data_IF_829588631165
#
_entry.id   IF_829588631165
#
_cell.length_a   1.000
_cell.length_b   1.000
_cell.length_c   1.000
_cell.angle_alpha   90.00
_cell.angle_beta   90.00
_cell.angle_gamma   90.00
#
_symmetry.space_group_name_H-M   'P 1'
#
loop_
_entity.id
_entity.type
_entity.pdbx_description
1 polymer ?
#
# COMPACT_ATOMS: atom_id res chain seq x y z
N UNK A 1 5.71 37.60 -2.16
CA UNK A 1 4.74 36.47 -1.89
C UNK A 1 5.49 35.51 -2.63
N UNK A 2 6.44 34.65 -1.27
CA UNK A 2 7.29 34.15 -2.05
C UNK A 2 6.40 32.20 -2.70
N UNK A 3 6.67 32.15 -3.83
CA UNK A 3 5.92 30.73 -4.64
C UNK A 3 6.56 29.70 -3.59
N UNK A 4 5.88 29.51 -2.08
CA UNK A 4 6.43 27.72 -1.59
C UNK A 4 6.53 26.91 -2.63
N UNK A 5 7.88 26.26 -2.70
CA UNK A 5 8.26 25.36 -3.73
C UNK A 5 7.68 24.00 -2.94
N UNK A 6 6.55 23.68 -3.46
CA UNK A 6 5.86 21.87 -2.97
C UNK A 6 7.29 21.29 -2.94
N UNK A 7 7.88 20.08 -1.92
CA UNK A 7 8.51 19.25 -1.73
C UNK A 7 8.54 18.57 -3.31
N UNK A 8 9.50 18.37 -3.84
CA UNK A 8 9.46 17.29 -5.15
C UNK A 8 9.84 15.68 -4.96
N UNK A 9 8.63 15.11 -4.52
CA UNK A 9 8.79 13.75 -4.83
C UNK A 9 8.81 13.06 -6.43
N UNK A 10 9.75 11.75 -6.17
CA UNK A 10 10.48 11.41 -6.83
C UNK A 10 9.28 9.75 -7.28
N UNK A 11 8.94 9.66 -8.46
CA UNK A 11 7.57 8.63 -8.60
C UNK A 11 8.95 7.28 -8.74
N UNK A 12 8.46 6.26 -7.73
CA UNK A 12 9.07 4.53 -8.44
C UNK A 12 8.32 3.98 -8.85
N UNK A 13 8.05 3.69 -9.33
CA UNK A 13 7.40 2.36 -10.13
C UNK A 13 8.12 1.05 -9.40
N UNK A 14 7.51 0.49 -8.92
CA UNK A 14 7.94 -1.41 -8.01
C UNK A 14 6.59 -1.94 -7.77
N UNK A 15 7.02 -3.04 -7.42
CA UNK A 15 5.74 -4.28 -7.17
C UNK A 15 5.56 -4.24 -5.89
N UNK A 16 4.49 -5.13 -5.71
CA UNK A 16 3.72 -6.18 -4.45
C UNK A 16 5.02 -6.35 -3.37
N UNK A 17 6.08 -7.05 -4.52
CA UNK A 17 7.36 -7.71 -3.74
C UNK A 17 8.12 -6.87 -3.04
N UNK A 18 8.47 -6.05 -3.75
CA UNK A 18 9.52 -4.90 -3.04
C UNK A 18 8.54 -4.34 -2.15
N UNK A 19 7.11 -3.70 -1.97
CA UNK A 19 6.94 -2.84 -0.99
C UNK A 19 6.85 -3.75 0.11
N UNK A 20 6.93 -4.94 0.44
CA UNK A 20 6.84 -6.11 1.52
C UNK A 20 8.00 -6.30 1.81
N UNK A 21 8.98 -6.20 0.68
CA UNK A 21 10.93 -6.29 1.52
C UNK A 21 10.47 -5.22 2.34
N UNK A 22 10.34 -4.08 2.39
CA UNK A 22 10.48 -2.86 2.59
C UNK A 22 9.90 -2.70 4.02
N UNK A 23 8.62 -3.36 4.15
CA UNK A 23 7.91 -3.68 5.44
C UNK A 23 8.69 -4.62 6.24
N UNK A 24 8.86 -5.64 6.02
CA UNK A 24 9.69 -6.37 6.73
C UNK A 24 10.98 -6.23 6.85
N UNK A 25 11.99 -5.62 6.45
CA UNK A 25 12.64 -5.19 6.93
C UNK A 25 12.69 -3.91 7.90
N UNK A 26 12.12 -3.66 8.18
CA UNK A 26 11.14 -2.16 9.13
C UNK A 26 11.72 -0.86 8.62
N UNK A 27 11.89 -1.27 7.24
CA UNK A 27 12.42 0.35 6.69
C UNK A 27 11.62 1.70 6.83
N UNK A 28 10.15 0.81 7.17
CA UNK A 28 8.94 1.95 7.09
C UNK A 28 8.33 2.12 8.20
N UNK A 29 8.22 3.14 8.62
CA UNK A 29 7.37 3.64 10.14
C UNK A 29 6.77 4.50 9.40
N UNK A 30 5.09 4.75 10.58
CA UNK A 30 4.16 5.86 10.67
C UNK A 30 3.94 6.56 10.77
N UNK A 31 3.31 7.88 10.29
CA UNK A 31 3.65 8.84 11.23
C UNK A 31 2.98 9.10 11.68
N UNK A 32 3.36 9.38 13.56
CA UNK A 32 1.66 9.49 14.73
C UNK A 32 1.29 10.73 14.29
N UNK A 33 1.71 11.62 13.54
CA UNK A 33 0.68 13.28 13.79
C UNK A 33 0.31 12.70 12.80
N UNK A 34 -0.20 12.08 11.78
CA UNK A 34 -1.48 12.12 10.77
C UNK A 34 -2.13 10.92 11.23
N UNK A 35 -3.46 11.22 11.32
CA UNK A 35 -5.01 10.71 11.49
C UNK A 35 -4.90 8.92 10.51
N UNK A 36 -5.05 8.19 11.75
CA UNK A 36 -5.22 6.75 11.48
C UNK A 36 -6.83 6.29 10.91
N UNK A 37 -6.63 6.55 9.72
CA UNK A 37 -8.41 6.18 8.97
C UNK A 37 -7.95 4.60 9.05
N UNK A 38 -9.23 3.90 8.80
CA UNK A 38 -9.32 2.29 8.69
C UNK A 38 -10.38 2.26 7.29
N UNK A 39 -9.82 1.56 6.48
CA UNK A 39 -11.24 1.27 5.38
C UNK A 39 -11.97 -0.42 6.11
N UNK A 40 -12.62 -0.06 5.92
CA UNK A 40 -14.01 -1.18 5.93
C UNK A 40 -13.55 -1.94 5.44
N UNK A 41 -14.14 -3.34 5.64
CA UNK A 41 -13.39 -4.87 4.56
C UNK A 41 -14.18 -4.94 3.48
N UNK A 42 -15.20 -4.07 3.05
CA UNK A 42 -15.89 -4.22 1.59
C UNK A 42 -14.58 -3.33 0.64
N UNK A 43 -14.17 -1.92 1.28
CA UNK A 43 -13.23 -1.48 0.66
C UNK A 43 -11.78 -1.91 0.91
N UNK A 44 -11.47 -3.19 1.70
CA UNK A 44 -10.15 -3.66 1.35
C UNK A 44 -10.33 -4.48 -0.16
N UNK A 45 -11.89 -5.57 0.10
CA UNK A 45 -11.78 -6.65 -0.91
C UNK A 45 -11.85 -5.87 -2.10
N UNK A 46 -12.32 -4.38 -2.20
CA UNK A 46 -12.37 -3.52 -3.77
C UNK A 46 -10.96 -3.01 -4.10
N UNK A 47 -9.84 -2.64 -3.03
CA UNK A 47 -8.80 -2.53 -3.54
C UNK A 47 -7.74 -3.69 -3.79
N UNK A 48 -7.72 -4.84 -2.58
CA UNK A 48 -7.30 -6.12 -3.54
C UNK A 48 -7.85 -6.38 -5.11
N UNK A 49 -8.60 -6.40 -5.13
CA UNK A 49 -9.70 -6.55 -6.74
C UNK A 49 -9.09 -5.11 -7.63
N UNK A 50 -8.87 -4.36 -7.53
CA UNK A 50 -8.56 -3.16 -8.26
C UNK A 50 -7.13 -3.74 -8.79
N UNK A 51 -6.54 -3.45 -7.82
CA UNK A 51 -4.76 -4.12 -7.83
C UNK A 51 -4.80 -5.12 -8.66
N UNK A 52 -5.46 -6.52 -8.70
CA UNK A 52 -5.41 -7.37 -9.20
C UNK A 52 -5.60 -7.34 -10.96
N UNK A 53 -6.47 -7.22 -10.67
CA UNK A 53 -7.47 -6.64 -12.64
C UNK A 53 -6.61 -5.12 -12.82
N UNK A 54 -5.76 -4.59 -12.82
CA UNK A 54 -4.81 -3.63 -13.05
C UNK A 54 -6.20 -2.29 -13.80
N UNK A 55 -6.54 -2.33 -12.30
CA UNK A 55 -7.74 -0.95 -12.50
C UNK A 55 -6.75 0.10 -12.04
N UNK A 56 -6.96 1.62 -12.06
CA UNK A 56 -6.05 2.70 -11.83
C UNK A 56 -6.77 2.79 -10.09
N UNK A 57 -5.30 2.65 -9.30
CA UNK A 57 -4.75 2.70 -7.88
C UNK A 57 -4.45 3.86 -7.56
N UNK A 58 -4.57 4.87 -6.47
CA UNK A 58 -3.70 5.37 -5.93
C UNK A 58 -2.65 5.45 -5.58
N UNK A 59 -1.37 6.14 -5.41
CA UNK A 59 -0.02 5.58 -5.27
C UNK A 59 0.36 5.58 -3.67
N UNK A 60 1.32 5.19 -3.37
CA UNK A 60 1.66 5.03 -2.14
C UNK A 60 2.26 6.35 -1.67
N UNK A 61 2.54 6.99 -0.73
CA UNK A 61 3.32 8.03 -0.90
C UNK A 61 4.06 8.00 1.03
N UNK A 62 5.41 8.28 0.73
CA UNK A 62 6.43 8.40 1.60
C UNK A 62 7.24 9.13 1.51
N UNK A 63 7.79 9.53 2.82
CA UNK A 63 8.83 10.53 3.17
C UNK A 63 10.25 9.54 4.08
N UNK A 64 11.55 10.39 3.58
CA UNK A 64 12.40 9.75 4.14
C UNK A 64 12.80 10.03 5.75
N UNK A 65 12.88 9.97 6.53
CA UNK A 65 13.11 10.22 7.95
C UNK A 65 14.27 11.40 8.11
N UNK A 66 15.13 11.36 7.46
CA UNK A 66 16.36 12.34 6.82
C UNK A 66 16.70 11.85 5.83
N UNK A 67 17.82 12.76 5.17
CA UNK A 67 18.02 12.71 3.98
C UNK A 67 19.37 11.24 4.01
N UNK A 68 19.84 10.93 5.25
CA UNK A 68 20.93 9.74 5.30
C UNK A 68 20.41 8.35 5.73
N UNK A 69 18.86 8.64 6.26
CA UNK A 69 17.98 7.36 6.49
C UNK A 69 17.76 6.68 5.28
N UNK A 70 17.94 4.98 5.54
CA UNK A 70 17.19 4.65 4.62
C UNK A 70 15.40 4.08 4.96
N UNK A 71 15.50 4.86 6.51
CA UNK A 71 14.47 4.52 7.05
C UNK A 71 13.01 5.53 6.03
N UNK A 72 12.04 5.21 5.70
CA UNK A 72 11.13 6.07 5.36
C UNK A 72 9.93 5.89 6.43
N UNK A 73 8.88 6.82 6.46
CA UNK A 73 7.85 7.61 6.97
C UNK A 73 6.58 7.45 5.98
N UNK A 74 5.33 6.91 6.58
CA UNK A 74 3.99 6.37 5.53
C UNK A 74 3.81 8.42 5.68
N UNK A 75 2.88 8.63 4.54
CA UNK A 75 2.28 9.61 4.68
C UNK A 75 1.21 9.57 4.63
N UNK A 76 0.45 9.07 3.41
CA UNK A 76 -0.69 8.76 2.85
C UNK A 76 -0.42 6.83 2.60
N UNK A 77 -1.72 6.23 2.16
CA UNK A 77 -1.77 4.90 1.94
C UNK A 77 -1.59 3.62 2.90
N UNK A 78 -1.47 4.08 4.20
CA UNK A 78 -1.64 3.51 5.16
C UNK A 78 -2.16 2.51 4.82
N UNK A 79 -3.17 2.58 4.54
CA UNK A 79 -4.58 1.64 4.68
C UNK A 79 -4.78 0.56 3.25
N UNK A 80 -3.80 0.99 2.38
CA UNK A 80 -3.55 0.35 1.02
C UNK A 80 -2.46 -0.71 1.07
N UNK A 81 -1.58 -0.17 2.15
CA UNK A 81 -0.04 -1.27 2.51
C UNK A 81 -0.82 -2.39 3.51
N UNK A 82 -2.13 -1.84 4.50
CA UNK A 82 -2.55 -2.71 5.62
C UNK A 82 -3.16 -3.66 4.63
N UNK A 83 -3.66 -3.38 3.55
CA UNK A 83 -4.78 -4.74 2.89
C UNK A 83 -4.03 -5.06 2.24
N UNK A 84 -2.90 -5.05 1.71
CA UNK A 84 -2.47 -5.88 0.82
C UNK A 84 -1.53 -6.96 1.87
N UNK A 85 -1.07 -6.33 3.05
CA UNK A 85 -0.32 -7.05 4.14
C UNK A 85 -1.72 -8.66 4.83
N UNK A 86 -3.03 -7.76 4.70
CA UNK A 86 -4.23 -8.84 4.94
C UNK A 86 -4.30 -9.34 3.87
N UNK A 87 -4.34 -9.52 2.50
CA UNK A 87 -4.87 -10.49 1.44
C UNK A 87 -3.37 -11.55 1.33
N UNK A 88 -2.27 -11.24 1.74
CA UNK A 88 -0.76 -11.78 1.74
C UNK A 88 -0.81 -12.72 2.90
N UNK A 89 -1.42 -11.98 4.13
CA UNK A 89 -1.70 -13.17 5.12
C UNK A 89 -2.85 -14.26 4.99
N UNK A 90 -3.85 -13.58 4.23
CA UNK A 90 -4.88 -15.01 3.62
C UNK A 90 -6.23 -14.76 4.88
N UNK A 91 -6.38 -13.47 5.34
CA UNK A 91 -6.97 -12.74 6.08
C UNK A 91 -8.52 -12.31 5.56
N UNK A 92 -8.31 -11.76 3.89
CA UNK A 92 -9.13 -11.59 2.93
C UNK A 92 -8.86 -12.01 1.94
N UNK A 93 -10.04 -12.11 1.10
CA UNK A 93 -9.71 -13.17 0.22
C UNK A 93 -9.80 -11.62 -1.23
N UNK A 94 -9.79 -12.08 -2.28
CA UNK A 94 -9.61 -11.44 -3.83
C UNK A 94 -11.25 -12.09 -4.05
N UNK A 95 -11.55 -11.63 -4.47
CA UNK A 95 -13.52 -11.67 -4.83
C UNK A 95 -13.05 -11.44 -6.47
N UNK A 96 -13.31 -12.64 -7.49
CA UNK A 96 -13.20 -12.32 -8.64
C UNK A 96 -14.60 -11.31 -9.75
N UNK A 97 -14.18 -10.91 -10.54
CA UNK A 97 -15.35 -9.85 -11.13
C UNK A 97 -16.11 -11.12 -12.28
N UNK A 98 -15.44 -12.12 -12.84
CA UNK A 98 -16.21 -13.49 -13.61
C UNK A 98 -16.88 -14.38 -12.83
N UNK A 99 -16.04 -14.91 -11.68
CA UNK A 99 -17.03 -16.08 -11.14
C UNK A 99 -17.44 -15.60 -9.72
N UNK A 100 -17.06 -14.36 -9.51
CA UNK A 100 -17.99 -13.56 -8.02
C UNK A 100 -17.08 -14.72 -6.56
N UNK A 101 -16.14 -15.91 -7.14
CA UNK A 101 -15.69 -16.80 -5.69
C UNK A 101 -14.70 -15.85 -5.43
N UNK A 102 -14.41 -16.34 -4.02
CA UNK A 102 -13.36 -15.69 -3.12
C UNK A 102 -12.12 -16.47 -2.91
N UNK A 103 -10.85 -16.20 -3.93
CA UNK A 103 -9.91 -16.39 -4.31
C UNK A 103 -8.76 -16.34 -2.63
N UNK A 104 -8.22 -16.74 -2.05
CA UNK A 104 -7.10 -16.28 -0.56
C UNK A 104 -5.44 -16.88 -1.43
N UNK A 105 -5.23 -15.79 -0.96
CA UNK A 105 -3.63 -15.75 -1.19
C UNK A 105 -2.90 -17.22 -0.52
N UNK A 106 -2.79 -17.67 1.20
CA UNK A 106 -2.52 -18.45 1.33
C UNK A 106 -3.48 -19.16 2.26
N UNK A 107 -3.70 -20.28 2.90
CA UNK A 107 -4.16 -21.09 3.95
C UNK A 107 -3.79 -20.45 5.46
N UNK A 108 -4.47 -19.78 6.39
CA UNK A 108 -4.44 -19.48 7.68
C UNK A 108 -4.77 -21.02 8.62
N UNK A 109 -3.80 -21.44 9.00
CA UNK A 109 -4.52 -22.43 10.21
C UNK A 109 -5.58 -22.06 10.82
N UNK A 110 -6.24 -23.18 11.43
CA UNK A 110 -7.66 -23.31 11.88
C UNK A 110 -8.42 -22.18 10.91
N UNK A 111 -8.43 -22.08 9.89
CA UNK A 111 -9.26 -21.47 9.11
C UNK A 111 -10.45 -22.61 8.43
N UNK A 112 -11.39 -22.75 8.03
CA UNK A 112 -12.11 -23.76 7.38
C UNK A 112 -11.27 -23.49 6.25
N UNK A 113 -11.92 -24.74 5.40
CA UNK A 113 -11.17 -25.16 3.75
C UNK A 113 -11.47 -23.73 2.88
N UNK A 114 -10.82 -23.42 2.02
CA UNK A 114 -10.88 -21.93 1.53
C UNK A 114 -10.35 -22.57 0.00
N UNK A 115 -10.79 -22.09 -1.19
CA UNK A 115 -9.74 -21.70 -2.20
C UNK A 115 -8.60 -21.10 -2.36
N UNK A 116 -7.50 -21.71 -2.87
CA UNK A 116 -6.14 -20.84 -2.11
C UNK A 116 -5.83 -20.68 -3.83
N UNK A 117 -4.96 -19.64 -3.93
CA UNK A 117 -4.17 -19.20 -5.33
C UNK A 117 -3.38 -20.46 -5.60
N UNK A 118 -2.94 -20.83 -6.77
CA UNK A 118 -1.73 -21.40 -7.09
C UNK A 118 -0.40 -20.47 -7.82
N UNK A 119 -0.12 -21.19 -7.62
CA UNK A 119 1.67 -20.55 -7.62
C UNK A 119 1.64 -19.50 -8.41
N UNK A 120 1.28 -19.78 -9.86
CA UNK A 120 1.39 -18.65 -10.76
C UNK A 120 0.63 -17.34 -10.40
N UNK A 121 -0.40 -17.54 -9.68
CA UNK A 121 -1.56 -16.51 -9.48
C UNK A 121 -0.77 -16.07 -8.30
N UNK A 122 -0.16 -16.43 -7.81
CA UNK A 122 0.75 -15.40 -6.62
C UNK A 122 1.64 -14.42 -7.06
N UNK A 123 2.51 -15.19 -7.96
CA UNK A 123 3.71 -14.52 -8.89
C UNK A 123 3.25 -13.67 -9.47
N UNK A 124 2.13 -13.47 -10.29
CA UNK A 124 1.46 -12.39 -10.89
C UNK A 124 0.62 -11.15 -10.18
N UNK A 125 0.44 -11.79 -9.14
CA UNK A 125 0.13 -10.90 -8.10
C UNK A 125 0.92 -10.09 -7.28
N UNK A 126 2.28 -10.85 -6.96
CA UNK A 126 3.47 -10.13 -6.55
C UNK A 126 3.89 -9.15 -7.40
N UNK A 127 4.28 -9.40 -8.40
CA UNK A 127 4.25 -8.59 -9.73
C UNK A 127 3.44 -7.35 -10.16
N UNK A 128 2.50 -7.07 -9.41
CA UNK A 128 1.55 -5.91 -10.24
C UNK A 128 1.83 -4.91 -9.58
N UNK A 129 2.17 -3.44 -10.66
CA UNK A 129 3.02 -2.53 -10.61
C UNK A 129 2.05 -1.65 -9.44
N UNK A 130 3.44 -1.11 -8.37
CA UNK A 130 2.10 0.07 -7.52
C UNK A 130 3.46 1.37 -8.02
N UNK A 131 3.04 2.51 -7.97
CA UNK A 131 3.52 3.89 -7.88
C UNK A 131 3.53 4.19 -6.53
N UNK A 132 5.28 4.38 -6.20
CA UNK A 132 5.34 4.72 -4.57
C UNK A 132 6.09 5.94 -5.02
N UNK A 133 5.69 7.52 -4.71
CA UNK A 133 5.96 8.38 -4.26
C UNK A 133 6.82 8.74 -3.39
N UNK A 134 7.72 8.37 -3.18
CA UNK A 134 9.73 9.51 -2.05
C UNK A 134 9.56 10.83 -2.28
N UNK A 135 9.41 11.08 -1.12
CA UNK A 135 9.53 12.80 -0.59
C UNK A 135 11.15 12.70 0.21
N UNK A 136 12.50 13.23 -0.25
CA UNK A 136 13.25 13.22 0.47
C UNK A 136 13.56 14.23 1.89
N UNK A 137 13.29 15.17 1.66
CA UNK A 137 13.12 16.44 2.41
C UNK A 137 11.98 16.70 2.46
N UNK A 138 11.10 16.59 3.63
CA UNK A 138 9.69 16.98 3.76
C UNK A 138 10.14 17.16 5.44
N UNK A 139 9.40 18.43 5.90
CA UNK A 139 9.01 18.67 7.15
C UNK A 139 7.56 18.35 7.74
N UNK A 140 7.30 17.89 8.94
CA UNK A 140 6.23 17.56 9.18
C UNK A 140 5.13 18.01 9.01
N UNK A 141 4.92 19.68 8.52
CA UNK A 141 4.00 20.49 8.21
C UNK A 141 3.39 20.22 6.86
N UNK A 142 5.09 20.63 5.92
CA UNK A 142 4.50 19.86 4.52
C UNK A 142 3.74 18.34 4.33
N UNK A 143 4.09 17.43 4.96
CA UNK A 143 3.50 16.07 4.98
C UNK A 143 2.22 15.81 5.77
N UNK A 144 1.56 16.50 6.28
CA UNK A 144 0.64 17.25 6.82
C UNK A 144 -0.05 17.89 5.87
N UNK A 145 0.45 18.95 5.18
CA UNK A 145 -0.06 19.66 3.51
C UNK A 145 -0.21 18.64 2.41
N UNK A 146 0.74 17.82 2.27
CA UNK A 146 0.80 16.90 0.82
C UNK A 146 -0.49 15.95 1.29
N UNK A 147 -0.92 15.25 2.97
CA UNK A 147 -1.48 14.68 3.05
C UNK A 147 -3.02 14.96 3.38
N UNK A 148 -3.58 16.12 3.24
CA UNK A 148 -4.41 17.29 3.28
C UNK A 148 -4.97 16.58 1.55
N UNK A 149 -3.94 17.46 0.61
CA UNK A 149 -3.91 17.67 -0.50
C UNK A 149 -4.48 16.07 -1.37
N UNK A 150 -4.42 14.63 -0.76
CA UNK A 150 -4.49 13.71 -1.24
C UNK A 150 -6.04 13.46 -0.64
N UNK A 151 -6.41 13.87 0.11
CA UNK A 151 -7.58 12.91 1.15
C UNK A 151 -8.41 14.72 0.91
N UNK A 152 -8.35 15.70 0.14
CA UNK A 152 -9.72 16.50 -0.20
C UNK A 152 -10.32 15.77 -1.68
#
# INVERSE_FOLDING_TARGET
MSIEQTPRGVLHPKNVDYLMALLDSQSIGVDKGLPRKVWPVRLRKLYIQSLNDNYPIGSIVLRKESSESNRMIIIDSGQRIGTIKLFLSGQIPYISCSSKKAIYFKQVPGAPSREVADREWKTRFLNQRLDIFIYNEMSDDEARRVYQLMNC
#
